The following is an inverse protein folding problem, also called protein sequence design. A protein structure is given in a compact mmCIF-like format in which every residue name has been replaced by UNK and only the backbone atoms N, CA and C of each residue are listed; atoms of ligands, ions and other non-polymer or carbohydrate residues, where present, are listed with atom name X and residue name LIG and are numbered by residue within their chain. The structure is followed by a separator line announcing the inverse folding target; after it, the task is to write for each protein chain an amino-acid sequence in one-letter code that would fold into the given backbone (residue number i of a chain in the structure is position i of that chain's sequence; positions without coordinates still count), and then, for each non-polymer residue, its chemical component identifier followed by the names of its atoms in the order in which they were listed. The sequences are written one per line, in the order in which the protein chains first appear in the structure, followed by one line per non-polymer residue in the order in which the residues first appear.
data_IF_713120080035
#
_entry.id   IF_713120080035
#
_cell.length_a   1.000
_cell.length_b   1.000
_cell.length_c   1.000
_cell.angle_alpha   90.00
_cell.angle_beta   90.00
_cell.angle_gamma   90.00
#
_symmetry.space_group_name_H-M   'P 1'
#
loop_
_entity.id
_entity.type
_entity.pdbx_description
1 polymer ?
#
# COMPACT_ATOMS: atom_id res chain seq x y z
N UNK A 1 26.04 7.98 -12.15
CA UNK A 1 26.63 6.72 -10.88
C UNK A 1 25.47 7.14 -9.12
N UNK A 2 26.57 7.97 -8.78
CA UNK A 2 26.24 8.25 -7.22
C UNK A 2 24.91 8.33 -6.68
N UNK A 3 23.83 8.80 -7.76
CA UNK A 3 22.44 8.96 -7.50
C UNK A 3 21.41 7.74 -7.97
N UNK A 4 22.20 6.66 -8.30
CA UNK A 4 21.10 5.73 -9.40
C UNK A 4 20.21 5.25 -7.92
N UNK A 5 20.13 5.24 -6.90
CA UNK A 5 19.84 4.75 -5.76
C UNK A 5 18.87 5.66 -5.52
N UNK A 6 17.20 5.22 -5.62
CA UNK A 6 16.41 6.53 -4.46
C UNK A 6 16.08 5.89 -3.63
N UNK A 7 15.34 6.55 -2.49
CA UNK A 7 14.78 6.07 -1.50
C UNK A 7 13.84 4.65 -2.12
N UNK A 8 13.37 3.94 -0.67
CA UNK A 8 13.31 2.36 -1.27
C UNK A 8 11.98 2.77 -1.42
N UNK A 9 10.68 3.73 -0.55
CA UNK A 9 10.07 3.96 -0.87
C UNK A 9 9.06 4.35 -2.00
N UNK A 10 10.48 5.28 -2.47
CA UNK A 10 10.15 5.78 -3.81
C UNK A 10 10.08 5.16 -5.48
N UNK A 11 10.80 4.09 -5.08
CA UNK A 11 11.46 2.84 -5.88
C UNK A 11 9.97 1.98 -5.92
N UNK A 12 9.44 1.66 -4.96
CA UNK A 12 8.01 0.85 -4.60
C UNK A 12 6.93 2.35 -5.25
N UNK A 13 6.98 3.43 -4.96
CA UNK A 13 5.55 4.26 -5.43
C UNK A 13 6.02 4.10 -7.00
N UNK A 14 7.06 4.16 -7.80
CA UNK A 14 7.51 3.55 -9.10
C UNK A 14 6.57 2.39 -9.70
N UNK A 15 7.00 1.16 -8.86
CA UNK A 15 6.51 0.01 -9.40
C UNK A 15 4.53 -0.19 -9.42
N UNK A 16 4.33 0.73 -7.74
CA UNK A 16 2.85 0.71 -8.33
C UNK A 16 2.14 1.54 -8.39
N UNK A 17 2.73 2.82 -8.65
CA UNK A 17 1.53 3.74 -9.62
C UNK A 17 1.79 3.05 -11.25
N UNK A 18 3.17 2.17 -11.46
CA UNK A 18 2.99 1.52 -13.12
C UNK A 18 2.16 0.69 -13.34
N UNK A 19 1.54 0.12 -12.21
CA UNK A 19 0.66 -0.94 -12.12
C UNK A 19 -0.84 -0.34 -12.05
N UNK A 20 -1.03 0.27 -11.33
CA UNK A 20 -2.77 1.59 -11.47
C UNK A 20 -2.04 2.27 -13.02
N UNK A 21 -1.39 2.75 -13.60
CA UNK A 21 -1.30 3.74 -14.84
C UNK A 21 -1.26 2.32 -15.81
N UNK A 22 -0.99 1.41 -15.80
CA UNK A 22 -1.33 0.18 -17.02
C UNK A 22 -1.82 -0.46 -16.78
N UNK A 23 -3.45 -0.23 -16.15
CA UNK A 23 -4.67 -0.96 -15.18
C UNK A 23 -5.63 -0.39 -16.55
N UNK A 24 -5.28 0.58 -17.62
CA UNK A 24 -6.14 1.18 -18.75
C UNK A 24 -5.73 0.58 -19.65
N UNK A 25 -4.73 -0.47 -20.13
CA UNK A 25 -4.08 -1.03 -21.15
C UNK A 25 -4.10 -2.29 -21.00
N UNK A 26 -4.61 -3.38 -20.04
CA UNK A 26 -5.01 -4.11 -19.87
C UNK A 26 -5.73 -4.99 -21.16
N UNK A 27 -6.71 -4.41 -21.52
CA UNK A 27 -7.51 -5.16 -22.89
C UNK A 27 -6.44 -4.85 -23.98
N UNK A 28 -4.99 -5.14 -23.58
CA UNK A 28 -3.81 -5.49 -24.86
C UNK A 28 -4.05 -6.71 -25.13
N UNK A 29 -4.66 -7.58 -23.48
CA UNK A 29 -3.82 -8.78 -23.45
C UNK A 29 -5.24 -9.58 -22.76
N UNK A 30 -6.15 -8.81 -22.77
CA UNK A 30 -7.29 -9.38 -21.94
C UNK A 30 -8.78 -8.72 -22.83
N UNK A 31 -9.60 -10.02 -22.44
CA UNK A 31 -11.15 -9.81 -22.75
C UNK A 31 -12.10 -8.48 -21.77
N UNK A 32 -12.83 -8.20 -22.48
CA UNK A 32 -13.79 -6.58 -21.28
C UNK A 32 -13.40 -7.45 -19.79
N UNK A 33 -13.90 -9.05 -19.68
CA UNK A 33 -14.56 -9.22 -18.83
C UNK A 33 -13.58 -9.79 -17.76
N UNK A 34 -12.69 -10.00 -18.39
CA UNK A 34 -11.01 -10.82 -17.84
C UNK A 34 -10.14 -9.72 -17.49
N UNK A 35 -10.09 -8.10 -18.22
CA UNK A 35 -9.60 -7.12 -17.63
C UNK A 35 -10.57 -6.36 -16.92
N UNK A 36 -11.67 -6.23 -16.50
CA UNK A 36 -12.54 -5.93 -15.79
C UNK A 36 -12.33 -6.50 -14.21
N UNK A 37 -12.80 -8.11 -14.34
CA UNK A 37 -11.61 -9.14 -13.04
C UNK A 37 -10.78 -8.96 -12.28
N UNK A 38 -9.30 -8.64 -13.31
CA UNK A 38 -8.49 -8.01 -13.19
C UNK A 38 -8.00 -7.05 -12.16
N UNK A 39 -8.89 -6.00 -13.02
CA UNK A 39 -9.16 -4.31 -12.28
C UNK A 39 -9.48 -4.37 -10.73
N UNK A 40 -10.44 -5.28 -10.80
CA UNK A 40 -11.56 -5.41 -9.23
C UNK A 40 -10.30 -6.03 -8.72
N UNK A 41 -9.87 -7.26 -8.85
CA UNK A 41 -8.74 -8.02 -7.71
C UNK A 41 -7.72 -7.05 -7.51
N UNK A 42 -6.86 -6.28 -8.13
CA UNK A 42 -6.20 -5.32 -8.33
C UNK A 42 -6.41 -4.29 -7.10
N UNK A 43 -7.62 -3.73 -7.13
CA UNK A 43 -7.90 -2.46 -6.27
C UNK A 43 -8.42 -3.16 -5.11
N UNK A 44 -9.14 -4.40 -4.85
CA UNK A 44 -9.27 -4.94 -3.54
C UNK A 44 -7.91 -5.51 -2.61
N UNK A 45 -7.09 -5.52 -3.53
CA UNK A 45 -5.96 -6.08 -3.10
C UNK A 45 -5.33 -4.89 -2.28
N UNK A 46 -5.49 -3.76 -2.95
CA UNK A 46 -4.74 -2.51 -2.42
C UNK A 46 -5.90 -1.88 -1.30
N UNK A 47 -6.75 -2.18 -1.23
CA UNK A 47 -8.29 -1.99 -0.07
C UNK A 47 -7.21 -2.82 1.68
N UNK A 48 -7.12 -4.12 0.68
CA UNK A 48 -6.82 -5.56 2.10
C UNK A 48 -5.27 -5.10 2.46
N UNK A 49 -4.63 -4.06 1.97
CA UNK A 49 -3.08 -4.17 2.43
C UNK A 49 -2.56 -3.11 2.97
N UNK A 50 -3.12 -2.21 3.29
CA UNK A 50 -3.11 -1.21 4.07
C UNK A 50 -3.69 -1.39 5.65
N UNK A 51 -4.93 -1.99 5.72
CA UNK A 51 -4.91 -2.90 7.11
C UNK A 51 -3.55 -3.50 7.82
N UNK A 52 -3.35 -4.70 6.74
CA UNK A 52 -2.59 -6.13 6.83
C UNK A 52 -1.03 -4.97 7.34
N UNK A 53 -0.30 -3.59 6.41
CA UNK A 53 0.63 -3.27 6.86
C UNK A 53 0.16 -2.44 8.22
N UNK A 54 -0.74 -1.90 8.53
CA UNK A 54 -1.05 -1.12 9.70
C UNK A 54 -0.90 -2.47 10.86
N UNK A 55 -1.28 -3.50 11.09
CA UNK A 55 -1.67 -4.09 11.58
C UNK A 55 0.10 -4.79 12.14
N UNK A 56 0.93 -5.00 10.83
CA UNK A 56 2.56 -5.25 11.11
C UNK A 56 3.03 -4.04 11.89
N UNK A 57 3.21 -3.02 11.27
CA UNK A 57 3.73 -1.62 11.70
C UNK A 57 3.63 -1.54 13.23
N UNK A 58 1.95 -1.62 14.18
CA UNK A 58 1.58 -1.62 15.20
C UNK A 58 2.58 -2.73 16.08
N UNK A 59 2.07 -3.72 15.37
CA UNK A 59 2.57 -4.87 16.11
C UNK A 59 4.29 -5.05 16.43
N UNK A 60 5.05 -4.02 15.22
CA UNK A 60 6.33 -4.27 15.68
C UNK A 60 6.65 -3.00 16.55
N UNK A 61 5.84 -1.77 16.36
CA UNK A 61 6.00 -0.99 17.58
C UNK A 61 5.49 -1.11 19.05
N UNK A 62 5.03 -2.28 19.13
CA UNK A 62 4.44 -2.96 20.34
C UNK A 62 5.41 -3.92 21.23
N UNK A 63 6.14 -4.94 19.64
CA UNK A 63 7.17 -5.63 20.48
C UNK A 63 8.84 -5.27 21.05
N UNK A 64 8.61 -4.15 20.65
CA UNK A 64 10.20 -2.95 20.86
C UNK A 64 9.62 -1.90 22.01
N UNK A 65 8.15 -1.90 22.68
CA UNK A 65 8.44 -1.14 23.68
C UNK A 65 7.78 -2.19 24.60
N UNK A 66 7.94 -3.05 24.59
CA UNK A 66 7.51 -4.46 25.44
C UNK A 66 8.78 -5.77 24.88
N UNK A 67 10.02 -5.23 25.36
CA UNK A 67 10.84 -5.98 25.10
C UNK A 67 11.39 -7.06 26.10
N UNK A 68 10.57 -7.35 27.11
CA UNK A 68 10.27 -8.36 28.10
C UNK A 68 9.17 -9.31 28.16
N UNK A 69 8.31 -9.20 27.33
CA UNK A 69 7.11 -9.62 26.85
C UNK A 69 6.94 -11.10 26.69
N UNK A 70 5.88 -12.13 27.67
CA UNK A 70 6.24 -13.34 27.18
C UNK A 70 5.29 -13.91 25.86
N UNK A 71 5.48 -15.00 25.08
CA UNK A 71 4.94 -15.51 24.29
C UNK A 71 3.82 -15.65 24.21
N UNK A 72 2.90 -15.35 25.13
CA UNK A 72 1.48 -15.40 25.38
C UNK A 72 0.79 -14.16 25.38
N UNK A 73 1.66 -13.11 26.00
CA UNK A 73 1.68 -11.73 25.97
C UNK A 73 1.54 -11.46 24.53
N UNK A 74 2.67 -11.47 23.26
CA UNK A 74 2.76 -11.31 21.99
C UNK A 74 1.94 -11.85 21.08
N UNK A 75 1.18 -13.38 21.73
CA UNK A 75 -0.02 -13.69 20.54
C UNK A 75 -1.07 -12.98 21.19
N UNK A 76 -1.36 -12.71 22.29
CA UNK A 76 -2.31 -11.46 22.57
C UNK A 76 -2.25 -10.69 21.61
N UNK A 77 -1.22 -9.75 21.60
CA UNK A 77 -0.97 -8.44 21.21
C UNK A 77 -1.17 -8.36 19.64
N UNK A 78 -0.71 -9.34 18.89
CA UNK A 78 -0.96 -9.54 17.63
C UNK A 78 -2.08 -9.64 17.10
N UNK A 79 -3.24 -10.75 18.29
CA UNK A 79 -4.78 -10.92 17.58
C UNK A 79 -5.35 -9.85 18.08
N UNK A 80 -5.36 -8.64 19.04
CA UNK A 80 -5.25 -7.62 19.32
C UNK A 80 -5.56 -6.71 18.16
N UNK A 81 -4.58 -6.63 17.87
CA UNK A 81 -4.31 -5.74 16.30
C UNK A 81 -5.03 -6.16 15.23
N UNK A 82 -5.05 -7.70 14.67
CA UNK A 82 -6.10 -8.27 13.90
C UNK A 82 -7.03 -8.11 14.00
N UNK A 83 -8.15 -8.19 15.13
CA UNK A 83 -9.28 -7.68 15.59
C UNK A 83 -9.42 -6.07 15.42
N UNK A 84 -8.91 -5.28 15.72
CA UNK A 84 -8.68 -3.93 15.27
C UNK A 84 -8.57 -3.65 14.03
N UNK A 85 -8.18 -4.19 12.99
CA UNK A 85 -7.43 -3.51 11.30
C UNK A 85 -7.86 -4.75 10.53
N UNK A 86 -8.18 -6.23 11.01
CA UNK A 86 -8.16 -7.08 10.07
C UNK A 86 -10.11 -7.63 9.57
N UNK A 87 -10.24 -6.26 9.66
CA UNK A 87 -12.00 -6.34 9.18
C UNK A 87 -13.02 -7.63 9.96
N UNK A 88 -13.82 -7.89 9.40
CA UNK A 88 -14.77 -9.23 9.70
C UNK A 88 -14.12 -10.14 9.90
N UNK A 89 -13.33 -10.52 9.35
CA UNK A 89 -13.43 -12.55 9.43
C UNK A 89 -13.29 -13.15 10.74
N UNK A 90 -14.31 -14.37 10.71
CA UNK A 90 -14.95 -15.00 11.94
C UNK A 90 -13.37 -16.16 11.98
N UNK A 91 -13.13 -15.31 13.03
CA UNK A 91 -12.00 -16.68 13.77
C UNK A 91 -11.95 -18.10 14.68
N UNK A 92 -13.64 -17.87 14.59
CA UNK A 92 -13.92 -19.00 15.36
C UNK A 92 -13.21 -19.99 14.91
N UNK A 93 -13.20 -20.96 16.29
CA UNK A 93 -11.99 -22.42 16.03
C UNK A 93 -10.81 -22.24 15.53
N UNK A 94 -10.39 -20.82 15.10
CA UNK A 94 -9.41 -20.52 14.78
C UNK A 94 -8.38 -19.57 15.09
N UNK A 95 -8.83 -19.33 16.35
CA UNK A 95 -7.85 -18.48 17.55
C UNK A 95 -6.18 -18.60 17.27
N UNK A 96 -6.12 -20.40 17.48
CA UNK A 96 -4.42 -20.27 17.11
C UNK A 96 -3.49 -20.00 16.27
N UNK A 97 -4.21 -19.97 15.18
CA UNK A 97 -3.85 -20.07 13.67
C UNK A 97 -3.55 -18.40 13.71
N UNK A 98 -5.18 -17.55 13.98
CA UNK A 98 -4.87 -16.24 14.42
C UNK A 98 -3.84 -15.66 14.94
N UNK A 99 -3.58 -16.37 15.94
CA UNK A 99 -2.44 -15.74 17.15
C UNK A 99 -0.79 -15.58 16.65
N UNK A 100 -0.93 -16.81 15.86
CA UNK A 100 0.35 -17.22 14.97
C UNK A 100 0.76 -16.76 13.54
N UNK A 101 -0.42 -16.11 13.29
CA UNK A 101 -0.71 -15.20 11.46
C UNK A 101 1.16 -14.95 11.31
N UNK A 102 1.23 -14.15 12.38
CA UNK A 102 2.77 -13.14 12.22
C UNK A 102 3.81 -13.61 11.82
N UNK A 103 3.98 -15.42 12.19
CA UNK A 103 4.79 -15.59 11.39
C UNK A 103 5.05 -15.89 10.38
N UNK A 104 4.39 -15.94 9.51
CA UNK A 104 4.52 -15.78 8.17
C UNK A 104 5.16 -14.08 7.14
N UNK A 105 5.12 -13.10 8.41
CA UNK A 105 5.96 -12.19 7.90
C UNK A 105 7.14 -11.73 8.22
N UNK A 106 7.85 -12.42 7.18
CA UNK A 106 9.15 -12.36 7.14
C UNK A 106 10.06 -11.08 7.88
N UNK A 107 9.55 -9.95 7.36
CA UNK A 107 9.58 -8.84 7.44
C UNK A 107 10.44 -8.31 8.77
N UNK A 108 9.21 -8.91 9.86
CA UNK A 108 9.37 -8.49 11.15
C UNK A 108 10.19 -8.82 11.87
N UNK A 109 10.83 -10.35 11.32
CA UNK A 109 12.25 -10.88 11.73
C UNK A 109 13.56 -10.26 10.83
N UNK A 110 13.67 -9.89 9.71
CA UNK A 110 14.75 -9.71 9.34
C UNK A 110 14.71 -7.80 8.99
N UNK A 111 13.62 -7.08 9.16
CA UNK A 111 13.40 -6.13 8.58
C UNK A 111 12.73 -5.12 9.23
N UNK A 112 13.20 -4.65 10.47
CA UNK A 112 12.29 -4.33 11.55
C UNK A 112 12.11 -2.87 11.03
N UNK A 113 10.45 -2.27 11.12
CA UNK A 113 9.91 -1.28 10.41
C UNK A 113 10.19 -0.94 9.16
N UNK A 114 10.45 -1.73 8.41
CA UNK A 114 10.50 -1.66 6.88
C UNK A 114 8.82 -2.01 6.39
N UNK A 115 8.41 -2.37 6.77
CA UNK A 115 6.88 -2.97 6.14
C UNK A 115 5.77 -2.01 6.37
N UNK A 116 6.16 -0.25 6.76
CA UNK A 116 5.32 0.36 6.67
C UNK A 116 5.63 1.55 5.18
N UNK A 117 7.06 1.21 4.90
CA UNK A 117 7.69 1.71 3.56
C UNK A 117 6.17 1.20 2.53
N UNK A 118 5.69 0.23 2.26
CA UNK A 118 4.84 -0.15 1.28
C UNK A 118 3.55 0.41 1.76
N UNK A 119 3.11 0.85 2.62
CA UNK A 119 2.15 2.00 3.03
C UNK A 119 2.13 3.41 2.26
N UNK A 120 3.17 4.47 2.72
CA UNK A 120 4.36 5.50 2.23
C UNK A 120 3.97 5.21 0.86
N UNK A 121 4.32 4.04 -0.21
CA UNK A 121 4.47 3.88 -1.67
C UNK A 121 3.08 3.51 -2.44
N UNK A 122 2.32 2.91 -1.82
CA UNK A 122 1.19 2.58 -2.45
C UNK A 122 0.33 4.05 -2.04
N UNK A 123 0.10 4.60 -0.97
CA UNK A 123 -0.48 5.81 -0.95
C UNK A 123 0.21 7.09 -1.75
N UNK A 124 1.40 7.25 -1.96
CA UNK A 124 1.85 7.79 -3.06
C UNK A 124 1.79 7.49 -4.77
N UNK A 125 1.55 6.11 -4.87
CA UNK A 125 1.07 5.53 -6.14
C UNK A 125 -0.47 6.03 -6.50
N UNK A 126 -1.21 5.66 -5.23
CA UNK A 126 -2.85 6.20 -5.50
C UNK A 126 -2.45 7.78 -6.03
N UNK A 127 -2.35 8.05 -5.56
CA UNK A 127 -2.24 10.04 -5.58
C UNK A 127 -1.57 10.06 -7.23
N UNK A 128 -0.75 9.18 -7.59
CA UNK A 128 0.10 9.41 -9.41
C UNK A 128 -1.05 9.34 -9.92
N UNK A 129 -2.09 7.82 -9.57
CA UNK A 129 -2.81 7.68 -10.53
C UNK A 129 -4.05 8.39 -10.95
N UNK A 130 -4.68 9.03 -9.14
CA UNK A 130 -5.52 9.77 -8.86
C UNK A 130 -5.26 10.95 -9.71
N UNK A 131 -3.78 11.70 -10.28
CA UNK A 131 -3.79 12.51 -10.61
C UNK A 131 -3.86 12.55 -12.34
N UNK A 132 -3.32 11.24 -12.68
CA UNK A 132 -3.77 11.03 -14.22
C UNK A 132 -5.07 10.87 -14.85
N UNK A 133 -5.81 10.79 -13.76
CA UNK A 133 -7.26 10.08 -14.32
C UNK A 133 -7.51 12.12 -14.39
N UNK A 134 -7.19 12.87 -13.85
CA UNK A 134 -7.52 14.20 -14.25
C UNK A 134 -6.46 14.58 -15.62
N UNK A 135 -5.25 14.74 -15.45
CA UNK A 135 -4.39 14.82 -16.72
C UNK A 135 -3.57 13.78 -17.07
N UNK A 136 -3.51 12.28 -17.79
CA UNK A 136 -2.63 11.78 -17.70
C UNK A 136 -1.28 12.04 -18.12
N UNK A 137 -1.21 12.85 -19.05
CA UNK A 137 -0.27 13.69 -19.91
C UNK A 137 0.58 14.28 -18.79
N UNK A 138 0.19 15.35 -18.35
CA UNK A 138 0.50 15.94 -16.73
C UNK A 138 1.50 15.35 -15.85
N UNK A 139 0.46 14.01 -14.99
CA UNK A 139 1.03 13.18 -14.14
C UNK A 139 2.12 12.47 -14.64
N UNK A 140 2.15 11.73 -15.83
CA UNK A 140 3.12 10.83 -16.40
C UNK A 140 4.46 11.89 -16.61
N UNK A 141 3.96 13.30 -16.97
CA UNK A 141 5.28 14.02 -17.24
C UNK A 141 5.85 14.60 -15.67
N UNK A 142 5.14 14.69 -14.28
CA UNK A 142 5.85 14.70 -13.13
C UNK A 142 6.31 13.99 -12.27
N UNK A 143 5.42 12.47 -12.77
CA UNK A 143 5.94 10.98 -12.45
C UNK A 143 7.52 10.82 -13.00
N UNK A 144 7.68 10.97 -14.43
CA UNK A 144 8.99 10.52 -14.91
C UNK A 144 9.60 11.67 -14.50
N UNK A 145 9.67 13.26 -14.17
CA UNK A 145 10.69 14.00 -13.52
C UNK A 145 11.02 13.85 -12.25
N UNK A 146 9.92 13.05 -11.61
CA UNK A 146 10.60 12.55 -10.16
C UNK A 146 11.35 11.47 -10.49
N UNK A 147 11.58 10.36 -11.04
CA UNK A 147 11.77 9.32 -10.81
C UNK A 147 13.59 9.48 -11.43
N UNK A 148 13.45 10.68 -12.37
CA UNK A 148 14.76 11.09 -13.13
C UNK A 148 15.93 11.58 -11.93
N UNK A 149 15.36 12.18 -10.21
CA UNK A 149 16.02 12.71 -10.00
C UNK A 149 17.15 12.02 -8.51
N UNK A 150 16.22 10.05 -8.87
CA UNK A 150 16.72 9.13 -8.65
C UNK A 150 17.07 9.31 -6.60
N UNK A 151 18.26 9.30 -6.23
CA UNK A 151 18.69 9.47 -5.05
C UNK A 151 18.96 10.94 -4.91
N UNK A 152 19.02 12.19 -5.54
CA UNK A 152 19.66 13.07 -5.72
C UNK A 152 19.09 14.03 -4.33
N UNK A 153 17.54 13.46 -4.53
CA UNK A 153 16.77 14.28 -3.59
C UNK A 153 16.01 13.53 -2.42
N UNK A 154 15.93 13.91 -0.87
CA UNK A 154 15.61 13.10 -0.11
C UNK A 154 13.58 12.90 -0.09
N UNK A 155 13.15 11.97 0.51
CA UNK A 155 11.67 11.44 -0.08
C UNK A 155 10.77 12.52 -0.50
N UNK A 156 10.69 13.80 0.41
CA UNK A 156 9.31 14.34 0.35
C UNK A 156 9.97 15.07 -1.00
N UNK A 157 10.65 15.56 -1.44
CA UNK A 157 11.05 16.30 -2.49
C UNK A 157 10.62 15.76 -3.70
N UNK A 158 10.93 14.58 -3.50
CA UNK A 158 11.02 13.69 -4.72
C UNK A 158 9.41 12.99 -4.81
N UNK A 159 8.35 13.43 -3.71
CA UNK A 159 6.70 13.13 -3.65
C UNK A 159 6.19 14.72 -4.25
N UNK A 160 6.85 15.65 -3.47
CA UNK A 160 6.84 17.07 -4.33
C UNK A 160 7.08 17.44 -5.38
N UNK A 161 8.11 16.72 -6.25
CA UNK A 161 8.18 16.78 -7.46
C UNK A 161 7.15 15.80 -8.31
N UNK A 162 7.01 14.61 -7.84
CA UNK A 162 5.24 13.80 -8.85
C UNK A 162 4.57 14.74 -8.71
N UNK A 163 4.55 15.64 -8.16
CA UNK A 163 3.11 16.51 -7.70
C UNK A 163 2.09 15.90 -6.55
N UNK A 164 2.28 15.29 -5.79
CA UNK A 164 1.75 14.23 -4.70
C UNK A 164 2.58 14.52 -3.36
N UNK A 165 1.91 14.21 -2.51
CA UNK A 165 1.83 14.61 -0.96
C UNK A 165 2.65 13.68 0.04
N UNK A 166 3.48 13.58 0.45
CA UNK A 166 4.27 12.91 1.30
C UNK A 166 3.02 12.93 3.10
N UNK A 167 2.78 12.61 3.16
CA UNK A 167 1.39 13.14 3.95
C UNK A 167 0.37 12.14 4.24
N UNK A 168 0.91 11.19 5.49
CA UNK A 168 0.00 10.07 5.96
C UNK A 168 -1.64 10.36 6.85
N UNK A 169 -1.64 11.29 7.20
CA UNK A 169 -3.07 12.16 7.92
C UNK A 169 -4.26 11.63 6.95
N UNK A 170 -5.64 12.19 7.42
CA UNK A 170 -6.76 11.77 6.85
C UNK A 170 -6.77 12.44 5.72
N UNK A 171 -6.54 13.57 5.82
CA UNK A 171 -7.07 14.70 4.48
C UNK A 171 -6.09 14.35 3.20
N UNK A 172 -4.93 12.85 3.29
CA UNK A 172 -4.73 12.48 1.97
C UNK A 172 -5.28 10.95 1.91
N UNK A 173 -5.15 10.11 3.12
CA UNK A 173 -5.61 8.93 3.54
C UNK A 173 -7.27 8.86 2.28
N UNK A 174 -8.07 9.80 3.03
CA UNK A 174 -9.85 9.63 2.83
C UNK A 174 -9.73 9.91 1.44
N UNK A 175 -9.86 10.65 0.74
CA UNK A 175 -9.84 10.96 -0.83
C UNK A 175 -9.43 9.71 -1.52
N UNK A 176 -8.23 9.02 -1.41
CA UNK A 176 -7.58 8.17 -2.08
C UNK A 176 -8.49 6.84 -1.56
N UNK A 177 -9.20 6.54 -0.65
CA UNK A 177 -10.43 6.02 0.10
C UNK A 177 -11.37 5.91 -0.86
N UNK A 178 -12.00 7.04 -1.38
CA UNK A 178 -13.17 7.69 -1.64
C UNK A 178 -12.77 7.14 -3.17
N UNK A 179 -11.51 7.38 -3.77
CA UNK A 179 -11.65 7.16 -5.36
C UNK A 179 -11.55 5.52 -5.29
N UNK A 180 -11.00 4.71 -4.22
CA UNK A 180 -10.62 3.37 -4.59
C UNK A 180 -12.14 2.75 -4.38
N UNK A 181 -13.26 3.18 -3.64
CA UNK A 181 -14.48 2.85 -3.52
C UNK A 181 -15.76 2.99 -4.40
N UNK A 182 -15.02 4.10 -5.19
CA UNK A 182 -16.26 4.76 -6.78
C UNK A 182 -15.57 4.12 -7.71
N UNK A 183 -14.56 3.75 -7.87
CA UNK A 183 -13.77 2.37 -8.86
C UNK A 183 -13.98 1.16 -8.96
N UNK A 184 -14.09 0.73 -7.64
CA UNK A 184 -14.92 -0.46 -7.48
C UNK A 184 -15.98 -0.56 -7.77
N UNK A 185 -17.06 0.17 -7.44
CA UNK A 185 -18.45 0.48 -7.26
C UNK A 185 -19.08 0.30 -9.56
N UNK A 186 -17.96 1.28 -9.85
CA UNK A 186 -18.59 1.65 -10.96
C UNK A 186 -17.80 0.05 -11.79
N UNK A 187 -17.22 -0.86 -11.36
CA UNK A 187 -16.42 -1.73 -12.20
C UNK A 187 -17.25 -2.80 -11.93
N UNK A 188 -17.97 -3.31 -10.46
CA UNK A 188 -19.14 -4.13 -10.34
C UNK A 188 -20.00 -3.77 -10.64
N UNK A 189 -20.60 -2.83 -10.58
CA UNK A 189 -21.89 -2.36 -11.88
C UNK A 189 -22.26 -2.47 -13.06
N UNK A 190 -20.78 -2.19 -13.59
CA UNK A 190 -20.77 -2.60 -15.06
C UNK A 190 -20.65 -3.94 -15.30
N UNK A 191 -22.03 -4.33 -15.50
CA UNK A 191 -21.70 -6.27 -15.72
C UNK A 191 -22.28 -6.19 -16.98
#
# INVERSE_FOLDING_TARGET
YSYRHAPIEFCEVASMAMELLGGEYLGEFYDTEEMRRARIAHLEGIVFVFPWIATVDAFQHWLYLNPNHSVSERDAAWSDLIDRFGGNVNWSDHEMAKAKLWHKQLHIFLHPFYYVEYGIAQLGALQVWANSKKDCSGALTDYKAALALGGSRPLPELFERCNIRFDLSSNTVAPMADLLRKELDTLKNNR
#
